data_IF_040765623312
#
_entry.id   IF_040765623312
#
_cell.length_a   1.000
_cell.length_b   1.000
_cell.length_c   1.000
_cell.angle_alpha   90.00
_cell.angle_beta   90.00
_cell.angle_gamma   90.00
#
_symmetry.space_group_name_H-M   'P 1'
#
loop_
_entity.id
_entity.type
_entity.pdbx_description
1 polymer ?
#
# COMPACT_ATOMS: atom_id res chain seq x y z
N UNK A 1 -14.56 -16.00 56.01
CA UNK A 1 -14.49 -15.14 55.08
C UNK A 1 -13.95 -13.33 55.19
N UNK A 2 -13.04 -13.28 54.64
CA UNK A 2 -12.15 -12.27 54.69
C UNK A 2 -12.34 -11.39 54.40
N UNK A 3 -11.65 -10.10 55.42
CA UNK A 3 -12.00 -8.54 55.25
C UNK A 3 -11.66 -7.51 54.28
N UNK A 4 -10.74 -8.36 53.16
CA UNK A 4 -9.89 -8.22 52.02
C UNK A 4 -10.37 -7.53 50.80
N UNK A 5 -11.77 -8.20 50.90
CA UNK A 5 -12.74 -7.67 49.28
C UNK A 5 -13.28 -6.18 49.25
N UNK A 6 -13.40 -5.67 51.00
CA UNK A 6 -13.88 -4.33 50.70
C UNK A 6 -13.19 -2.95 50.11
N UNK A 7 -11.98 -3.17 50.12
CA UNK A 7 -11.24 -1.80 50.04
C UNK A 7 -10.87 -1.30 48.70
N UNK A 8 -11.01 -2.42 47.65
CA UNK A 8 -10.71 -1.93 46.21
C UNK A 8 -12.05 -1.42 45.59
N UNK A 9 -13.49 -1.18 46.24
CA UNK A 9 -14.41 -0.46 45.80
C UNK A 9 -14.53 0.74 46.03
N UNK A 10 -13.67 1.56 47.19
CA UNK A 10 -13.69 2.60 47.33
C UNK A 10 -12.64 3.85 46.17
N UNK A 11 -11.75 3.04 45.50
CA UNK A 11 -10.56 3.60 45.14
C UNK A 11 -10.94 4.35 43.51
N UNK A 12 -11.89 3.40 42.71
CA UNK A 12 -12.15 3.62 41.66
C UNK A 12 -12.72 4.97 41.24
N UNK A 13 -13.82 5.20 42.58
CA UNK A 13 -14.84 6.32 42.07
C UNK A 13 -14.31 7.69 42.77
N UNK A 14 -13.20 7.69 43.12
CA UNK A 14 -12.60 9.39 43.35
C UNK A 14 -11.48 9.69 42.25
N UNK A 15 -11.29 9.23 41.34
CA UNK A 15 -10.56 9.40 40.04
C UNK A 15 -11.47 10.34 39.15
N UNK A 16 -12.90 9.79 38.88
CA UNK A 16 -13.68 10.51 37.86
C UNK A 16 -14.60 11.15 38.12
N UNK A 17 -13.84 12.20 39.66
CA UNK A 17 -14.51 13.73 40.26
C UNK A 17 -14.21 14.85 39.95
N UNK A 18 -12.60 14.45 39.56
CA UNK A 18 -11.60 15.51 39.57
C UNK A 18 -11.21 16.08 38.13
N UNK A 19 -11.75 15.63 37.22
CA UNK A 19 -11.70 16.40 36.00
C UNK A 19 -12.24 17.50 35.08
N UNK A 20 -13.94 17.07 35.69
CA UNK A 20 -14.40 18.68 35.94
C UNK A 20 -14.92 19.24 36.86
N UNK A 21 -14.56 20.65 36.70
CA UNK A 21 -14.37 21.77 37.46
C UNK A 21 -12.85 21.94 38.18
N UNK A 22 -12.00 22.89 37.24
CA UNK A 22 -11.99 24.52 37.01
C UNK A 22 -10.61 24.98 36.39
N UNK A 23 -11.47 26.45 36.23
CA UNK A 23 -10.49 27.42 35.62
C UNK A 23 -10.56 27.45 34.13
N UNK A 24 -10.78 28.10 33.22
CA UNK A 24 -11.50 29.67 33.75
C UNK A 24 -11.69 30.64 32.45
N UNK A 25 -12.43 31.74 32.68
CA UNK A 25 -13.09 32.67 30.93
C UNK A 25 -11.63 32.74 30.15
N UNK A 26 -11.60 32.84 28.92
CA UNK A 26 -10.87 33.82 27.92
C UNK A 26 -11.22 34.65 27.61
N UNK A 27 -10.95 35.96 27.31
CA UNK A 27 -11.56 37.37 26.85
C UNK A 27 -12.02 36.73 25.57
N UNK A 28 -12.95 37.62 25.15
CA UNK A 28 -13.69 37.83 23.74
C UNK A 28 -11.72 38.47 23.21
N UNK A 29 -11.84 38.09 22.11
CA UNK A 29 -10.70 38.31 20.76
C UNK A 29 -11.31 39.60 19.91
N UNK A 30 -11.00 40.51 20.14
CA UNK A 30 -11.73 41.54 19.28
C UNK A 30 -10.65 41.50 17.84
N UNK A 31 -10.84 42.07 16.56
CA UNK A 31 -10.44 42.40 15.57
C UNK A 31 -8.88 42.89 15.88
N UNK A 32 -7.81 42.93 15.15
CA UNK A 32 -6.83 43.45 15.27
C UNK A 32 -6.46 44.71 14.90
N UNK A 33 -6.66 46.15 15.31
CA UNK A 33 -6.53 47.73 14.98
C UNK A 33 -5.05 47.74 13.99
N UNK A 34 -5.57 48.08 12.94
CA UNK A 34 -4.53 48.31 11.43
C UNK A 34 -3.72 49.54 11.92
N UNK A 35 -2.83 49.56 12.46
CA UNK A 35 -1.43 50.68 13.00
C UNK A 35 -0.59 50.70 11.58
N UNK A 36 -1.05 52.00 10.55
CA UNK A 36 0.37 51.86 9.50
C UNK A 36 1.14 52.94 10.43
N UNK A 37 2.12 52.54 10.15
CA UNK A 37 3.54 53.22 10.60
C UNK A 37 4.53 53.49 9.23
N UNK A 38 4.35 54.82 9.16
CA UNK A 38 5.33 55.22 8.08
C UNK A 38 6.64 55.78 8.16
N UNK A 39 7.69 54.41 7.91
CA UNK A 39 8.46 55.21 8.95
C UNK A 39 9.77 54.53 7.80
N UNK A 40 10.64 54.99 6.78
CA UNK A 40 11.49 54.82 6.13
C UNK A 40 12.59 54.77 6.79
N UNK A 41 13.78 53.81 6.36
CA UNK A 41 15.51 53.93 6.08
C UNK A 41 15.84 53.26 5.74
N UNK A 42 16.67 52.94 4.85
CA UNK A 42 17.30 51.60 4.29
C UNK A 42 18.79 51.11 5.30
N UNK A 43 19.63 49.98 5.34
CA UNK A 43 21.01 50.16 5.12
C UNK A 43 21.17 48.29 4.91
N UNK A 44 21.59 48.01 4.02
CA UNK A 44 22.67 47.03 3.57
C UNK A 44 23.00 45.44 4.26
N UNK A 45 22.39 44.59 3.54
CA UNK A 45 23.68 43.60 3.53
C UNK A 45 23.13 42.13 2.44
N UNK A 46 24.46 42.15 2.40
CA UNK A 46 24.69 40.31 1.26
C UNK A 46 23.85 39.56 0.88
N UNK A 47 23.93 39.73 -0.80
CA UNK A 47 23.97 38.38 -1.50
C UNK A 47 24.20 37.14 -1.05
N UNK A 48 23.46 36.41 -0.25
CA UNK A 48 23.78 35.01 -0.69
C UNK A 48 23.81 33.92 -2.16
N UNK A 49 24.27 33.55 -2.46
CA UNK A 49 24.41 32.49 -3.80
C UNK A 49 23.21 31.27 -4.31
N UNK A 50 22.62 31.28 -4.38
CA UNK A 50 21.39 30.28 -4.40
C UNK A 50 22.01 28.73 -4.75
N UNK A 51 21.47 27.80 -3.13
CA UNK A 51 21.67 26.55 -3.53
C UNK A 51 21.23 25.87 -4.49
N UNK A 52 21.82 25.64 -5.89
CA UNK A 52 21.31 24.63 -6.83
C UNK A 52 20.85 23.69 -6.30
N UNK A 53 19.33 23.13 -5.87
CA UNK A 53 19.20 21.92 -5.61
C UNK A 53 18.90 21.29 -7.22
N UNK A 54 19.68 20.45 -7.61
CA UNK A 54 19.75 19.76 -8.72
C UNK A 54 18.71 18.46 -8.86
N UNK A 55 17.55 18.86 -9.71
CA UNK A 55 16.49 17.78 -9.86
C UNK A 55 17.38 16.35 -10.31
N UNK A 56 17.40 15.27 -9.60
CA UNK A 56 17.80 14.07 -9.71
C UNK A 56 16.84 13.58 -10.90
N UNK A 57 17.02 13.69 -12.06
CA UNK A 57 16.07 13.01 -13.32
C UNK A 57 16.33 11.59 -12.76
N UNK A 58 15.49 10.75 -12.14
CA UNK A 58 15.07 9.49 -12.23
C UNK A 58 14.98 8.79 -13.79
N UNK A 59 15.56 8.32 -14.28
CA UNK A 59 15.52 8.05 -16.10
C UNK A 59 13.99 7.10 -16.10
N UNK A 60 13.38 7.08 -17.24
CA UNK A 60 12.15 6.03 -17.69
C UNK A 60 12.88 5.05 -17.40
N UNK A 61 12.30 4.09 -16.73
CA UNK A 61 12.58 2.74 -16.93
C UNK A 61 11.52 2.51 -18.73
N UNK A 62 12.17 2.58 -19.34
CA UNK A 62 12.28 1.84 -20.79
C UNK A 62 11.55 0.55 -20.75
N UNK A 63 10.08 -0.20 -20.52
CA UNK A 63 9.72 -1.28 -21.02
C UNK A 63 10.15 -1.54 -22.02
N UNK A 64 11.10 -2.22 -22.36
CA UNK A 64 11.76 -2.95 -23.68
C UNK A 64 10.93 -3.88 -24.20
N UNK A 65 10.10 -3.43 -25.81
CA UNK A 65 8.96 -4.14 -26.30
C UNK A 65 9.17 -6.04 -26.11
N UNK A 66 7.90 -6.28 -25.68
CA UNK A 66 7.30 -7.61 -26.09
C UNK A 66 7.36 -7.91 -27.35
N UNK A 67 8.98 -8.93 -27.70
CA UNK A 67 9.29 -9.61 -28.68
C UNK A 67 8.64 -10.60 -29.17
N UNK A 68 7.68 -10.77 -30.35
CA UNK A 68 6.62 -11.90 -30.75
C UNK A 68 7.04 -13.50 -30.11
N UNK A 69 6.34 -14.14 -29.53
CA UNK A 69 6.85 -15.24 -30.07
C UNK A 69 6.72 -16.24 -30.87
N UNK A 70 8.45 -16.55 -31.14
CA UNK A 70 8.81 -17.51 -32.00
C UNK A 70 8.28 -18.88 -31.17
N UNK A 71 7.07 -19.35 -32.07
CA UNK A 71 6.90 -21.13 -31.97
C UNK A 71 8.35 -21.41 -32.31
N UNK A 72 9.00 -22.02 -31.11
CA UNK A 72 9.83 -23.43 -31.66
C UNK A 72 9.12 -24.63 -31.59
N UNK A 73 8.79 -25.03 -32.71
CA UNK A 73 8.33 -26.84 -33.32
C UNK A 73 9.13 -27.87 -32.07
N UNK A 74 8.23 -29.01 -31.48
CA UNK A 74 8.83 -29.74 -30.68
C UNK A 74 9.65 -30.88 -31.12
N UNK A 75 11.05 -30.91 -30.88
CA UNK A 75 11.71 -31.89 -31.18
C UNK A 75 13.31 -31.94 -30.70
N UNK A 76 13.96 -31.82 -29.91
CA UNK A 76 15.20 -32.87 -29.58
C UNK A 76 15.52 -32.76 -28.19
N UNK A 77 15.69 -34.34 -27.76
CA UNK A 77 16.09 -34.53 -26.35
C UNK A 77 17.43 -33.97 -25.93
N UNK A 78 17.54 -33.95 -24.70
CA UNK A 78 18.89 -33.58 -23.88
C UNK A 78 18.33 -34.17 -22.12
N UNK A 79 19.42 -35.67 -22.36
CA UNK A 79 19.53 -36.20 -21.19
C UNK A 79 21.05 -34.62 -20.47
N UNK A 80 20.60 -34.80 -19.13
CA UNK A 80 21.56 -34.91 -17.62
C UNK A 80 21.30 -33.29 -17.57
N UNK A 81 20.42 -33.12 -16.16
CA UNK A 81 20.85 -33.12 -14.73
C UNK A 81 19.56 -33.50 -14.13
N UNK A 82 19.14 -34.19 -13.15
CA UNK A 82 18.44 -34.76 -11.85
C UNK A 82 17.61 -33.57 -11.39
N UNK A 83 17.38 -32.33 -11.75
CA UNK A 83 16.46 -30.93 -11.24
C UNK A 83 15.73 -30.43 -12.19
N UNK A 84 14.59 -31.16 -11.86
CA UNK A 84 13.50 -30.30 -12.62
C UNK A 84 13.55 -28.78 -12.37
N UNK A 85 13.57 -27.88 -13.79
CA UNK A 85 13.39 -26.37 -12.83
C UNK A 85 12.27 -26.23 -12.29
N UNK A 86 12.10 -25.54 -11.46
CA UNK A 86 11.20 -25.22 -10.72
C UNK A 86 10.23 -24.04 -11.32
N UNK A 87 9.53 -24.51 -12.62
CA UNK A 87 8.47 -23.86 -13.48
C UNK A 87 7.85 -22.67 -12.48
N UNK A 88 8.13 -22.00 -11.83
CA UNK A 88 6.90 -20.51 -11.00
C UNK A 88 5.84 -20.48 -12.15
N UNK A 89 5.48 -20.88 -11.06
CA UNK A 89 3.30 -20.65 -11.99
C UNK A 89 2.93 -19.83 -10.67
N UNK A 90 2.97 -18.43 -10.90
CA UNK A 90 2.05 -17.47 -10.20
C UNK A 90 0.83 -17.72 -10.13
N UNK A 91 0.44 -18.43 -10.59
CA UNK A 91 -1.18 -18.73 -9.95
C UNK A 91 -0.67 -20.02 -8.64
N UNK A 92 0.22 -20.75 -8.70
CA UNK A 92 0.84 -21.31 -7.23
C UNK A 92 0.76 -20.85 -6.36
N UNK A 93 0.90 -19.15 -6.39
CA UNK A 93 1.20 -18.33 -5.08
C UNK A 93 -0.23 -18.12 -4.66
N UNK A 94 -0.97 -17.64 -5.67
CA UNK A 94 -2.46 -17.05 -5.99
C UNK A 94 -3.05 -18.33 -5.01
N UNK A 95 -2.70 -19.36 -5.66
CA UNK A 95 -3.77 -21.00 -5.54
C UNK A 95 -3.47 -21.14 -3.78
N UNK A 96 -2.27 -21.15 -3.50
CA UNK A 96 -1.85 -21.50 -1.84
C UNK A 96 -2.35 -20.33 -1.07
N UNK A 97 -2.36 -18.68 -1.27
CA UNK A 97 -3.25 -18.17 -0.28
C UNK A 97 -4.43 -18.12 -0.64
N UNK A 98 -5.06 -18.40 -1.63
CA UNK A 98 -6.60 -18.17 -1.72
C UNK A 98 -7.32 -19.48 -1.49
N UNK A 99 -6.92 -20.97 -1.28
CA UNK A 99 -7.49 -22.31 -1.16
C UNK A 99 -8.44 -21.99 -0.19
N UNK A 100 -8.66 -21.08 1.34
CA UNK A 100 -9.45 -20.70 2.08
C UNK A 100 -10.03 -19.58 1.98
N UNK A 101 -11.38 -19.40 1.05
CA UNK A 101 -11.96 -17.74 1.70
C UNK A 101 -12.40 -17.47 2.58
N UNK A 102 -11.54 -16.87 3.29
CA UNK A 102 -11.91 -16.18 4.32
C UNK A 102 -11.39 -14.71 4.34
N UNK A 103 -12.05 -13.96 3.97
CA UNK A 103 -11.11 -12.26 3.47
C UNK A 103 -11.84 -11.14 4.55
N UNK A 104 -12.02 -11.88 5.90
CA UNK A 104 -12.06 -10.75 6.70
C UNK A 104 -10.82 -10.71 7.36
N UNK A 105 -10.30 -9.30 7.87
CA UNK A 105 -9.69 -8.32 8.52
C UNK A 105 -8.57 -7.63 7.85
N UNK A 106 -9.20 -6.52 7.07
CA UNK A 106 -8.83 -5.35 6.98
C UNK A 106 -9.48 -4.66 8.23
N UNK A 107 -8.90 -4.21 9.58
CA UNK A 107 -10.01 -3.61 10.24
C UNK A 107 -9.95 -2.02 10.05
N UNK A 108 -9.72 -1.73 9.08
CA UNK A 108 -10.40 -0.31 8.63
C UNK A 108 -10.79 -0.64 6.84
N UNK A 109 -11.27 -1.58 6.81
CA UNK A 109 -12.00 -1.99 5.57
C UNK A 109 -13.23 -1.76 6.23
N UNK A 110 -13.92 -0.48 5.64
CA UNK A 110 -15.68 -0.14 5.70
C UNK A 110 -16.32 -0.89 4.18
N UNK A 111 -17.31 -1.18 4.39
CA UNK A 111 -17.94 -1.72 3.25
C UNK A 111 -19.05 -0.71 3.01
N UNK A 112 -18.72 0.21 1.79
CA UNK A 112 -19.72 1.35 1.32
C UNK A 112 -20.73 0.48 0.23
N UNK A 113 -22.13 -0.08 0.70
CA UNK A 113 -22.68 -0.62 -0.13
C UNK A 113 -23.14 0.15 -1.80
N UNK A 114 -23.28 -0.38 -2.61
CA UNK A 114 -23.84 0.01 -3.85
C UNK A 114 -24.75 -0.39 -4.21
N UNK A 115 -25.60 0.59 -3.53
CA UNK A 115 -27.84 -0.26 -3.47
C UNK A 115 -27.90 -0.83 -2.00
N UNK A 116 -29.05 -1.96 -2.21
CA UNK A 116 -29.40 -2.65 -1.09
C UNK A 116 -28.24 -3.97 -0.85
N UNK A 117 -27.33 -4.01 -1.44
CA UNK A 117 -26.68 -5.55 -1.31
C UNK A 117 -25.38 -5.11 -1.56
N UNK A 118 -24.67 -5.55 -0.89
CA UNK A 118 -23.20 -6.47 -0.68
C UNK A 118 -22.74 -6.91 -2.02
N UNK A 119 -21.88 -6.20 -2.69
CA UNK A 119 -21.25 -6.58 -3.55
C UNK A 119 -20.47 -8.15 -3.82
N UNK A 120 -21.00 -9.45 -4.26
CA UNK A 120 -20.05 -10.33 -3.62
C UNK A 120 -18.55 -10.42 -3.67
N UNK A 121 -18.06 -9.82 -5.25
CA UNK A 121 -16.95 -9.15 -5.53
C UNK A 121 -15.87 -8.42 -4.52
N UNK A 122 -16.49 -8.06 -4.09
CA UNK A 122 -16.06 -7.10 -2.69
C UNK A 122 -15.31 -5.67 -3.32
N UNK A 123 -16.25 -5.16 -4.54
CA UNK A 123 -16.12 -3.71 -5.12
C UNK A 123 -16.39 -3.27 -4.40
N UNK A 124 -17.51 -3.14 -2.93
CA UNK A 124 -18.08 -2.02 -2.08
C UNK A 124 -16.69 -2.13 -1.09
N UNK A 125 -15.75 -2.70 -0.75
CA UNK A 125 -14.83 -2.50 0.32
C UNK A 125 -13.94 -1.28 0.19
N UNK A 126 -13.99 -0.30 1.04
CA UNK A 126 -12.55 0.82 1.16
C UNK A 126 -11.55 0.06 0.69
N UNK A 127 -11.53 -1.22 0.81
CA UNK A 127 -9.64 -1.41 1.14
C UNK A 127 -9.79 -3.57 0.59
N UNK A 128 -9.02 -4.10 -0.02
CA UNK A 128 -9.26 -5.23 -0.78
C UNK A 128 -8.90 -6.18 0.82
N UNK A 129 -9.66 -7.18 0.61
CA UNK A 129 -9.69 -7.72 2.24
C UNK A 129 -8.43 -8.70 1.75
N UNK A 130 -7.32 -8.89 2.87
CA UNK A 130 -5.92 -9.47 2.79
C UNK A 130 -6.21 -10.80 4.08
N UNK A 131 -5.95 -11.67 3.57
CA UNK A 131 -5.71 -12.68 5.05
C UNK A 131 -4.86 -12.17 5.99
N UNK A 132 -5.03 -12.09 7.34
CA UNK A 132 -4.26 -12.01 8.29
C UNK A 132 -3.16 -12.63 8.23
N UNK A 133 -1.61 -11.70 7.88
CA UNK A 133 -0.82 -11.94 8.66
C UNK A 133 -0.03 -12.18 9.99
N UNK A 134 -0.47 -13.48 10.49
CA UNK A 134 0.06 -13.72 11.77
C UNK A 134 1.65 -13.65 11.99
N UNK A 135 2.23 -13.30 13.65
CA UNK A 135 3.12 -12.84 13.84
C UNK A 135 4.45 -14.12 13.67
N UNK A 136 3.78 -15.72 13.67
CA UNK A 136 4.31 -16.46 13.49
C UNK A 136 4.83 -16.97 11.97
N UNK A 137 3.57 -16.49 10.87
CA UNK A 137 3.84 -16.97 9.77
C UNK A 137 4.69 -15.94 9.33
N UNK A 138 4.95 -14.63 9.83
CA UNK A 138 5.86 -13.30 9.62
C UNK A 138 7.00 -13.66 9.67
N UNK A 139 7.50 -14.29 10.93
CA UNK A 139 8.85 -15.03 11.03
C UNK A 139 9.21 -16.22 10.01
N UNK A 140 8.63 -17.02 9.93
CA UNK A 140 8.81 -17.70 8.80
C UNK A 140 9.03 -17.70 7.75
N UNK A 141 8.17 -16.47 7.33
CA UNK A 141 8.58 -15.58 6.03
C UNK A 141 9.98 -14.96 6.05
N UNK A 142 10.21 -14.12 6.72
CA UNK A 142 11.65 -13.67 7.13
C UNK A 142 12.84 -14.60 7.16
N UNK A 143 12.84 -15.55 7.94
CA UNK A 143 13.66 -17.15 7.85
C UNK A 143 14.30 -17.73 6.44
N UNK A 144 12.91 -17.71 5.77
CA UNK A 144 12.77 -18.07 4.61
C UNK A 144 13.41 -17.32 3.30
N UNK A 145 12.87 -16.15 3.62
CA UNK A 145 13.66 -15.21 2.76
C UNK A 145 14.99 -15.02 3.12
N UNK A 146 15.87 -14.89 4.06
CA UNK A 146 17.20 -15.25 4.50
C UNK A 146 17.91 -15.80 3.66
N UNK A 147 17.08 -17.01 2.87
CA UNK A 147 18.19 -17.99 2.54
C UNK A 147 17.67 -18.11 0.74
N UNK A 148 16.75 -17.29 0.56
CA UNK A 148 16.28 -17.21 -1.08
C UNK A 148 16.81 -15.88 -1.85
N UNK A 149 16.66 -15.93 -3.11
CA UNK A 149 17.20 -14.75 -3.70
C UNK A 149 16.33 -13.70 -3.27
N UNK A 150 16.64 -12.48 -3.96
CA UNK A 150 16.20 -11.22 -3.68
C UNK A 150 15.22 -10.23 -5.14
N UNK A 151 14.79 -11.53 -5.48
CA UNK A 151 13.92 -11.58 -7.04
C UNK A 151 12.28 -12.07 -6.72
N UNK A 152 11.86 -11.61 -7.74
CA UNK A 152 10.83 -12.67 -7.84
C UNK A 152 10.74 -14.06 -7.74
N UNK A 153 11.44 -14.81 -7.93
CA UNK A 153 11.67 -16.26 -7.65
C UNK A 153 11.62 -16.49 -5.89
N UNK A 154 11.63 -15.01 -5.17
CA UNK A 154 11.26 -15.66 -3.81
C UNK A 154 10.13 -15.55 -3.68
N UNK A 155 9.71 -16.93 -3.15
CA UNK A 155 8.09 -17.14 -2.78
C UNK A 155 8.15 -16.17 -1.02
N UNK A 156 8.97 -16.08 -0.17
CA UNK A 156 8.74 -15.64 0.91
C UNK A 156 8.70 -13.89 0.34
N UNK A 157 9.66 -13.72 0.01
CA UNK A 157 9.82 -12.33 -0.54
C UNK A 157 8.28 -11.85 -1.04
N UNK A 158 7.54 -12.37 -2.26
CA UNK A 158 6.64 -12.54 -2.81
C UNK A 158 5.11 -12.07 -1.88
N UNK A 159 5.33 -12.81 -1.27
CA UNK A 159 4.69 -13.12 -0.11
C UNK A 159 4.52 -12.03 1.31
N UNK A 160 5.76 -11.79 1.52
CA UNK A 160 5.67 -10.20 2.02
C UNK A 160 5.35 -9.29 2.02
N UNK A 161 5.64 -9.39 0.10
CA UNK A 161 4.99 -8.16 -0.76
C UNK A 161 3.77 -8.29 -0.46
N UNK A 162 2.99 -9.19 -0.92
CA UNK A 162 1.40 -9.74 -1.21
C UNK A 162 0.65 -9.08 0.22
N UNK A 163 0.99 -9.33 1.40
CA UNK A 163 0.77 -8.56 3.08
C UNK A 163 1.02 -7.70 3.15
N UNK A 164 2.43 -6.51 2.49
CA UNK A 164 2.59 -5.20 2.11
C UNK A 164 2.38 -4.45 3.53
N UNK A 165 0.96 -3.59 3.87
CA UNK A 165 0.86 -3.20 5.13
C UNK A 165 1.04 -4.10 6.31
N UNK A 166 0.30 -4.78 6.30
CA UNK A 166 0.93 -5.89 7.47
C UNK A 166 2.63 -6.51 7.35
N UNK A 167 2.67 -6.60 6.72
CA UNK A 167 4.61 -6.88 6.52
C UNK A 167 5.24 -5.91 7.02
N UNK A 168 4.96 -4.36 6.84
CA UNK A 168 5.45 -3.40 7.10
C UNK A 168 4.99 -3.01 8.50
N UNK A 169 4.14 -3.29 9.49
CA UNK A 169 3.71 -2.88 10.37
C UNK A 169 4.93 -4.30 11.32
N UNK A 170 4.26 -5.12 11.13
CA UNK A 170 4.98 -6.17 11.85
C UNK A 170 6.49 -6.05 12.18
N UNK A 171 7.24 -5.61 10.44
CA UNK A 171 8.64 -5.25 10.74
C UNK A 171 9.30 -4.22 11.69
N UNK A 172 8.15 -3.66 11.31
CA UNK A 172 8.29 -1.93 12.54
C UNK A 172 8.22 -2.44 14.05
N UNK A 173 7.54 -3.22 14.37
CA UNK A 173 7.15 -4.01 15.81
C UNK A 173 8.07 -5.11 16.00
N UNK A 174 8.52 -6.08 15.28
CA UNK A 174 9.39 -7.40 15.50
C UNK A 174 10.61 -7.22 15.44
N UNK A 175 10.77 -6.49 14.48
CA UNK A 175 11.94 -6.07 13.82
C UNK A 175 12.44 -7.33 12.62
N UNK A 176 13.72 -7.01 12.04
CA UNK A 176 13.99 -7.81 10.83
C UNK A 176 14.98 -8.85 11.00
N UNK A 177 15.15 -9.17 12.33
CA UNK A 177 16.07 -10.48 12.04
C UNK A 177 15.14 -11.85 11.47
N UNK A 178 16.16 -12.51 10.59
CA UNK A 178 17.40 -12.70 10.76
C UNK A 178 18.25 -12.29 9.89
N UNK A 179 17.19 -11.22 9.10
CA UNK A 179 18.05 -10.59 7.55
C UNK A 179 19.19 -10.08 7.66
N UNK A 180 20.02 -10.19 6.90
CA UNK A 180 21.73 -9.25 6.78
C UNK A 180 20.99 -7.95 6.25
N UNK A 181 21.79 -7.17 6.75
CA UNK A 181 21.62 -5.38 6.61
C UNK A 181 21.40 -5.04 4.67
N UNK A 182 21.26 -5.71 4.05
CA UNK A 182 20.86 -5.54 2.47
C UNK A 182 19.43 -5.92 1.96
N UNK A 183 18.98 -7.32 2.88
CA UNK A 183 17.68 -7.54 2.82
C UNK A 183 16.60 -6.54 3.39
N UNK A 184 17.45 -6.56 4.56
CA UNK A 184 16.33 -5.97 5.78
C UNK A 184 16.66 -4.29 4.61
N UNK A 185 17.16 -3.72 4.09
CA UNK A 185 17.22 -2.51 3.36
C UNK A 185 16.60 -2.62 1.93
N UNK A 186 16.69 -3.67 1.53
CA UNK A 186 15.92 -4.14 0.30
C UNK A 186 14.33 -4.21 0.34
N UNK A 187 14.00 -5.11 1.72
CA UNK A 187 12.76 -5.32 2.13
C UNK A 187 11.39 -3.88 2.68
N UNK A 188 12.60 -3.24 3.40
CA UNK A 188 12.20 -2.02 3.53
C UNK A 188 11.85 -0.93 2.77
N UNK A 189 12.29 -0.70 1.07
CA UNK A 189 12.31 -0.15 0.26
C UNK A 189 10.87 -0.91 -0.55
N UNK A 190 10.88 -2.16 -0.59
CA UNK A 190 9.49 -2.97 -1.54
C UNK A 190 8.49 -2.43 -0.49
N UNK A 191 8.30 -2.37 0.68
CA UNK A 191 7.27 -2.22 1.65
C UNK A 191 6.62 -1.23 1.32
N UNK A 192 7.51 0.28 1.48
CA UNK A 192 7.32 1.60 1.00
C UNK A 192 6.89 1.78 0.15
N UNK A 193 6.86 1.11 -0.72
CA UNK A 193 5.94 1.04 -2.52
C UNK A 193 4.65 0.53 -2.26
N UNK A 194 3.97 1.51 -1.99
CA UNK A 194 2.40 1.80 -1.06
C UNK A 194 1.49 2.33 -2.45
N UNK A 195 1.71 2.70 -3.62
CA UNK A 195 1.25 3.54 -4.91
C UNK A 195 1.76 2.49 -6.03
N UNK A 196 0.61 2.72 -6.73
CA UNK A 196 0.79 2.02 -8.72
C UNK A 196 0.25 3.40 -9.47
N UNK A 197 0.54 3.34 -10.53
CA UNK A 197 0.43 4.19 -11.47
C UNK A 197 -0.58 3.17 -12.40
N UNK A 198 -2.28 3.50 -12.56
CA UNK A 198 -2.30 2.92 -13.34
C UNK A 198 -2.96 3.68 -14.72
N UNK A 199 -3.34 3.44 -16.29
CA UNK A 199 -3.80 3.86 -16.91
C UNK A 199 -5.03 2.98 -17.94
N UNK A 200 -6.18 3.63 -17.91
CA UNK A 200 -7.35 2.79 -18.85
C UNK A 200 -7.85 3.09 -20.00
N UNK A 201 -7.72 2.03 -21.06
CA UNK A 201 -8.33 2.55 -22.64
C UNK A 201 -9.02 1.68 -22.84
N UNK A 202 -10.24 2.40 -22.89
CA UNK A 202 -11.51 1.47 -23.85
C UNK A 202 -11.31 1.57 -25.24
N UNK A 203 -11.38 0.32 -25.63
CA UNK A 203 -10.97 0.66 -27.55
C UNK A 203 -12.27 -0.49 -28.04
N UNK A 204 -13.07 0.36 -28.74
CA UNK A 204 -14.09 -0.48 -29.90
C UNK A 204 -13.39 -1.38 -30.94
N UNK A 205 -14.50 -2.18 -32.00
CA UNK A 205 -13.97 -3.03 -32.56
C UNK A 205 -13.36 -2.66 -33.51
N UNK A 206 -13.29 -1.25 -33.80
CA UNK A 206 -12.57 -0.70 -35.24
C UNK A 206 -11.12 0.32 -34.76
N UNK A 207 -10.52 -0.38 -32.98
CA UNK A 207 -9.49 -0.06 -32.71
C UNK A 207 -9.29 1.45 -32.02
N UNK A 208 -10.65 2.33 -31.92
CA UNK A 208 -10.60 3.34 -31.47
C UNK A 208 -10.71 3.69 -30.12
N UNK A 209 -10.34 4.13 -29.73
CA UNK A 209 -10.39 4.78 -28.31
C UNK A 209 -11.54 5.66 -27.65
N UNK A 210 -12.32 4.97 -27.07
CA UNK A 210 -13.65 5.59 -26.75
C UNK A 210 -13.93 6.57 -25.37
N UNK A 211 -12.70 5.96 -24.89
CA UNK A 211 -12.66 6.34 -23.20
C UNK A 211 -11.56 6.33 -22.65
N UNK A 212 -10.75 6.85 -21.79
CA UNK A 212 -9.27 6.57 -21.25
C UNK A 212 -8.97 7.33 -20.16
N UNK A 213 -8.36 6.50 -18.88
CA UNK A 213 -8.38 6.89 -17.75
C UNK A 213 -6.48 7.03 -18.32
N UNK A 214 -5.94 8.65 -17.85
CA UNK A 214 -4.40 9.28 -18.08
C UNK A 214 -4.22 8.28 -16.78
N UNK A 215 -2.29 8.44 -17.17
CA UNK A 215 -1.30 7.64 -16.30
C UNK A 215 -1.71 8.31 -14.30
N UNK A 216 -2.72 7.28 -13.51
CA UNK A 216 -3.00 8.23 -12.37
C UNK A 216 -2.52 6.99 -11.33
N UNK A 217 -1.80 8.23 -10.02
CA UNK A 217 -1.17 7.59 -9.26
C UNK A 217 -2.46 7.02 -8.08
N UNK A 218 -2.56 5.94 -7.53
CA UNK A 218 -3.37 5.68 -6.80
C UNK A 218 -2.95 4.48 -5.89
N UNK A 219 -3.10 4.37 -4.29
CA UNK A 219 -3.00 3.89 -3.37
C UNK A 219 -3.54 2.47 -3.39
N UNK A 220 -2.05 1.25 -3.14
CA UNK A 220 -2.51 -0.05 -3.17
C UNK A 220 -3.27 -0.28 -2.06
N UNK A 221 -4.37 -1.46 -2.17
CA UNK A 221 -5.31 -1.64 -1.32
C UNK A 221 -6.40 -1.14 -0.80
N UNK A 222 -6.51 0.63 -1.54
CA UNK A 222 -7.70 1.33 -1.48
C UNK A 222 -8.63 0.96 -2.84
N UNK A 223 -9.85 1.29 -2.74
CA UNK A 223 -10.88 1.33 -3.52
C UNK A 223 -10.98 3.06 -4.00
N UNK A 224 -10.75 3.18 -5.44
CA UNK A 224 -10.84 4.03 -6.22
C UNK A 224 -11.94 4.28 -7.23
N UNK A 225 -12.36 5.38 -6.94
CA UNK A 225 -13.00 6.04 -8.75
C UNK A 225 -12.07 6.62 -9.59
N UNK A 226 -12.54 6.23 -10.69
CA UNK A 226 -11.71 7.03 -11.66
C UNK A 226 -12.56 7.43 -12.72
N UNK A 227 -12.18 9.05 -12.38
CA UNK A 227 -13.03 9.68 -13.54
C UNK A 227 -12.42 9.56 -14.90
N UNK A 228 -12.85 8.48 -15.54
CA UNK A 228 -12.28 8.71 -17.02
C UNK A 228 -12.66 9.86 -18.62
N UNK A 229 -11.63 9.60 -18.84
CA UNK A 229 -12.36 10.99 -20.15
C UNK A 229 -13.03 10.31 -21.03
N UNK A 230 -13.71 10.80 -21.87
CA UNK A 230 -14.87 10.06 -22.90
C UNK A 230 -14.55 10.51 -24.49
N UNK A 231 -14.57 10.09 -25.34
CA UNK A 231 -14.94 10.18 -26.96
C UNK A 231 -15.94 9.70 -27.34
N UNK A 232 -17.38 10.31 -27.85
CA UNK A 232 -18.65 10.07 -27.94
C UNK A 232 -19.17 8.55 -27.85
N UNK A 233 -19.25 8.53 -26.52
CA UNK A 233 -19.90 8.27 -25.49
C UNK A 233 -20.15 8.29 -24.07
N UNK A 234 -21.34 7.52 -23.57
CA UNK A 234 -22.01 8.00 -22.13
C UNK A 234 -20.68 7.85 -21.44
N UNK A 235 -20.71 9.20 -20.10
CA UNK A 235 -19.53 8.89 -19.11
C UNK A 235 -19.65 7.51 -18.33
N UNK A 236 -18.50 6.40 -18.38
CA UNK A 236 -18.32 5.52 -17.85
C UNK A 236 -18.09 5.80 -16.14
N UNK A 237 -18.74 5.48 -15.27
CA UNK A 237 -18.69 5.44 -13.99
C UNK A 237 -17.39 3.74 -13.62
N UNK A 238 -15.76 4.13 -13.85
CA UNK A 238 -15.06 2.77 -13.19
C UNK A 238 -14.91 3.04 -12.04
N UNK A 239 -15.01 2.02 -11.23
CA UNK A 239 -13.95 1.32 -9.83
C UNK A 239 -13.59 0.41 -9.86
N UNK A 240 -12.19 0.50 -8.74
CA UNK A 240 -11.42 -0.50 -8.27
C UNK A 240 -10.70 -0.51 -7.30
N UNK A 241 -9.97 -1.48 -6.62
CA UNK A 241 -9.01 -1.52 -6.07
C UNK A 241 -7.65 -2.20 -6.78
N UNK A 242 -6.59 -1.60 -6.57
CA UNK A 242 -5.12 -1.82 -6.78
C UNK A 242 -4.44 -2.65 -5.63
N UNK A 243 -4.10 -4.05 -5.81
CA UNK A 243 -3.60 -4.71 -4.98
C UNK A 243 -1.90 -5.31 -5.61
N UNK A 244 -1.20 -5.13 -4.74
CA UNK A 244 -0.22 -5.97 -4.96
C UNK A 244 -0.41 -7.34 -4.39
N UNK A 245 0.17 -8.21 -5.46
CA UNK A 245 0.43 -9.86 -5.52
C UNK A 245 1.16 -10.31 -5.40
N UNK A 246 2.78 -9.64 -5.94
CA UNK A 246 4.03 -10.10 -5.70
C UNK A 246 4.81 -8.89 -6.14
N UNK A 247 6.08 -9.36 -5.69
CA UNK A 247 7.40 -7.82 -5.85
C UNK A 247 7.19 -6.98 -7.09
N UNK A 248 6.56 -7.25 -8.21
CA UNK A 248 6.56 -6.71 -9.68
C UNK A 248 4.95 -6.88 -10.16
N UNK A 249 4.08 -7.62 -9.39
CA UNK A 249 2.71 -7.60 -9.89
C UNK A 249 1.72 -7.30 -8.97
N UNK A 250 0.94 -6.76 -10.22
CA UNK A 250 -0.23 -5.62 -9.28
C UNK A 250 -1.25 -6.88 -10.32
N UNK A 251 -2.94 -6.29 -9.02
CA UNK A 251 -3.73 -7.37 -9.25
C UNK A 251 -4.86 -6.38 -9.53
#
# INVERSE_FOLDING_TARGET
MSRNVLLIAAGVLMIAAAVIYSLGSLPPSGPPEVVVDDGAAPMHASAEPPLVMGDALVPPIEIAGLAPLNLVPPGQHNHGDGREPISFNPFSVQARIMSHADFTKDLRASFEPHGEEICASGCAATRHPTKELTKEYFHQLLRDFAGQPMDETSFALESLCYFGRQSFLLLEEEGDHPLDPLRSAFLRRELRRNHATVEVRVVDEFGETRSWLPPTRVPLDRRHVFDMEVADVQPLVTSGTVKRVGLYHLW
#
